data_IF_506245681853
#
_entry.id   IF_506245681853
#
_cell.length_a   1.000
_cell.length_b   1.000
_cell.length_c   1.000
_cell.angle_alpha   90.00
_cell.angle_beta   90.00
_cell.angle_gamma   90.00
#
_symmetry.space_group_name_H-M   'P 1'
#
loop_
_entity.id
_entity.type
_entity.pdbx_description
1 polymer ?
#
# COMPACT_ATOMS: atom_id res chain seq x y z
N UNK A 1 -28.38 24.20 8.90
CA UNK A 1 -29.04 23.39 9.73
C UNK A 1 -27.89 22.53 10.20
N UNK A 2 -27.39 21.78 11.41
CA UNK A 2 -26.39 20.84 12.11
C UNK A 2 -25.50 20.57 11.67
N UNK A 3 -24.28 20.83 12.01
CA UNK A 3 -23.18 20.19 11.78
C UNK A 3 -23.15 18.57 12.91
N UNK A 4 -22.43 17.59 12.14
CA UNK A 4 -22.68 16.01 12.80
C UNK A 4 -20.77 15.80 13.06
N UNK A 5 -20.49 14.70 13.90
CA UNK A 5 -19.64 13.95 13.74
C UNK A 5 -20.12 12.47 13.89
N UNK A 6 -19.97 12.05 12.88
CA UNK A 6 -20.58 10.62 13.04
C UNK A 6 -19.84 9.15 12.59
N UNK A 7 -19.77 8.30 12.93
CA UNK A 7 -19.61 6.96 12.56
C UNK A 7 -20.49 6.14 12.02
N UNK A 8 -20.48 4.61 11.56
CA UNK A 8 -20.96 3.76 10.75
C UNK A 8 -20.55 2.39 11.31
N UNK A 9 -21.14 1.04 11.68
CA UNK A 9 -20.81 0.04 11.64
C UNK A 9 -21.56 -0.82 10.42
N UNK A 10 -20.96 -1.72 10.17
CA UNK A 10 -21.48 -2.75 9.16
C UNK A 10 -21.41 -4.24 8.65
N UNK A 11 -22.10 -4.73 8.10
CA UNK A 11 -21.44 -6.13 8.28
C UNK A 11 -20.46 -6.71 7.27
N UNK A 12 -19.77 -5.85 6.68
CA UNK A 12 -18.59 -6.15 6.25
C UNK A 12 -17.96 -4.92 5.47
N UNK A 13 -16.89 -5.25 4.79
CA UNK A 13 -16.08 -4.36 3.78
C UNK A 13 -17.01 -4.01 2.81
N UNK A 14 -16.63 -2.25 1.58
CA UNK A 14 -17.25 -1.97 0.82
C UNK A 14 -17.45 -3.22 0.00
N UNK A 15 -17.10 -4.19 -0.58
CA UNK A 15 -16.82 -5.21 -1.49
C UNK A 15 -18.28 -6.11 -1.31
N UNK A 16 -18.42 -6.44 0.16
CA UNK A 16 -19.45 -7.62 1.01
C UNK A 16 -20.30 -6.96 1.36
N UNK A 17 -20.55 -5.58 2.27
CA UNK A 17 -20.70 -5.39 2.95
C UNK A 17 -22.81 -4.84 2.59
N UNK A 18 -23.56 -5.32 2.96
CA UNK A 18 -25.29 -5.15 2.36
C UNK A 18 -25.86 -4.66 3.62
N UNK A 19 -25.59 -4.60 4.69
CA UNK A 19 -26.13 -3.61 6.16
C UNK A 19 -25.34 -2.97 6.96
N UNK A 20 -26.06 -1.73 7.15
CA UNK A 20 -25.63 -1.05 8.25
C UNK A 20 -26.41 -1.00 9.67
N UNK A 21 -24.99 -1.85 10.42
CA UNK A 21 -25.68 -2.03 12.06
C UNK A 21 -26.12 -1.43 12.95
N UNK A 22 -25.27 -0.14 12.83
CA UNK A 22 -26.06 1.32 13.61
C UNK A 22 -24.82 2.10 13.13
N UNK A 23 -25.47 3.43 13.44
CA UNK A 23 -24.99 4.37 13.15
C UNK A 23 -25.00 5.54 14.16
N UNK A 24 -23.87 6.35 14.98
CA UNK A 24 -23.49 7.20 15.55
C UNK A 24 -23.33 8.02 15.15
N UNK A 25 -24.07 9.74 15.98
CA UNK A 25 -23.17 11.24 15.91
C UNK A 25 -23.68 11.51 17.11
N UNK A 26 -22.76 12.88 16.68
CA UNK A 26 -22.72 14.35 17.78
C UNK A 26 -23.45 15.33 17.25
N UNK A 27 -24.04 16.63 17.60
CA UNK A 27 -24.66 17.30 16.96
C UNK A 27 -23.54 18.07 17.52
N UNK A 28 -22.87 18.91 16.48
CA UNK A 28 -21.90 19.79 16.93
C UNK A 28 -22.75 20.98 17.37
N UNK A 29 -23.62 21.91 17.26
CA UNK A 29 -24.26 22.83 17.80
C UNK A 29 -25.05 22.49 19.45
N UNK A 30 -25.62 21.38 19.71
CA UNK A 30 -26.21 21.13 20.40
C UNK A 30 -25.30 20.63 21.72
N UNK A 31 -24.10 19.34 21.34
CA UNK A 31 -23.74 18.85 21.85
C UNK A 31 -24.72 17.62 22.13
N UNK A 32 -25.79 17.32 21.61
CA UNK A 32 -26.92 15.98 21.62
C UNK A 32 -26.22 14.78 20.81
N UNK A 33 -26.00 13.51 21.30
CA UNK A 33 -25.82 12.24 21.20
C UNK A 33 -26.67 11.53 20.63
N UNK A 34 -26.52 11.06 19.16
CA UNK A 34 -27.37 10.54 18.62
C UNK A 34 -26.88 8.44 18.34
N UNK A 35 -27.79 7.69 18.38
CA UNK A 35 -26.72 6.43 18.39
C UNK A 35 -28.59 5.64 17.95
N UNK A 36 -28.62 5.08 16.77
CA UNK A 36 -29.35 3.91 16.21
C UNK A 36 -28.91 2.93 15.92
N UNK A 37 -29.73 2.15 16.49
CA UNK A 37 -29.63 0.46 16.19
C UNK A 37 -30.15 -0.16 14.60
N UNK A 38 -30.33 -1.47 14.12
CA UNK A 38 -30.66 -0.89 12.63
C UNK A 38 -31.84 -1.09 12.38
N UNK A 39 -33.04 -0.81 13.22
CA UNK A 39 -34.08 -0.68 12.63
C UNK A 39 -34.47 0.83 12.67
N UNK A 40 -33.26 1.51 13.02
CA UNK A 40 -32.98 2.79 13.14
C UNK A 40 -32.18 3.69 12.56
N UNK A 41 -31.27 2.89 11.85
CA UNK A 41 -30.19 3.57 11.07
C UNK A 41 -31.02 4.35 9.80
N UNK A 42 -31.78 3.83 8.83
CA UNK A 42 -32.11 4.62 7.94
C UNK A 42 -32.89 5.91 8.18
N UNK A 43 -33.41 6.38 9.45
CA UNK A 43 -34.13 7.47 10.01
C UNK A 43 -33.23 8.54 10.63
N UNK A 44 -31.54 8.01 10.97
CA UNK A 44 -30.95 8.66 11.80
C UNK A 44 -29.86 9.51 10.47
N UNK A 45 -29.70 8.20 9.22
CA UNK A 45 -29.46 8.33 7.99
C UNK A 45 -29.92 9.21 7.31
N UNK A 46 -31.54 9.55 7.36
CA UNK A 46 -31.63 10.77 6.66
C UNK A 46 -31.55 12.45 7.42
N UNK A 47 -30.96 12.36 8.56
CA UNK A 47 -31.18 13.01 9.45
C UNK A 47 -29.85 13.25 9.32
N UNK A 48 -29.02 12.61 9.16
CA UNK A 48 -27.79 13.24 8.47
C UNK A 48 -27.11 13.69 7.40
N UNK A 49 -28.00 13.24 6.25
CA UNK A 49 -28.05 13.51 4.86
C UNK A 49 -28.71 14.78 4.63
N UNK A 50 -29.44 15.62 5.58
CA UNK A 50 -30.33 16.80 5.70
C UNK A 50 -29.35 17.59 6.35
N UNK A 51 -27.95 17.69 6.88
CA UNK A 51 -27.17 18.57 7.57
C UNK A 51 -26.03 19.08 6.83
N UNK A 52 -25.50 20.26 7.24
CA UNK A 52 -24.83 21.40 6.79
C UNK A 52 -22.95 20.74 6.39
N UNK A 53 -23.06 19.37 6.96
CA UNK A 53 -21.55 18.87 7.23
C UNK A 53 -21.81 17.68 7.66
N UNK A 54 -20.46 16.61 6.82
CA UNK A 54 -20.49 15.54 8.49
C UNK A 54 -19.01 15.69 8.15
N UNK A 55 -18.87 15.11 9.70
CA UNK A 55 -17.50 15.14 10.00
C UNK A 55 -17.30 13.47 10.60
N UNK A 56 -15.96 13.34 9.88
CA UNK A 56 -16.06 11.80 10.54
C UNK A 56 -14.35 11.11 10.55
N UNK A 57 -13.77 10.05 10.57
CA UNK A 57 -12.64 9.78 10.28
C UNK A 57 -12.01 8.18 9.27
N UNK A 58 -12.24 9.21 7.93
CA UNK A 58 -12.17 8.08 6.99
C UNK A 58 -13.40 8.17 6.10
N UNK A 59 -14.24 8.78 6.61
CA UNK A 59 -15.54 8.79 5.75
C UNK A 59 -15.50 8.88 4.05
N UNK A 60 -14.25 9.54 3.50
CA UNK A 60 -14.47 9.36 2.02
C UNK A 60 -14.23 7.78 1.51
N UNK A 61 -13.72 7.25 1.93
CA UNK A 61 -12.77 6.20 1.91
C UNK A 61 -14.16 4.99 1.79
N UNK A 62 -14.77 4.72 2.99
CA UNK A 62 -15.24 4.34 3.55
C UNK A 62 -17.51 4.45 4.08
N UNK A 63 -17.06 5.51 4.94
CA UNK A 63 -18.57 5.57 5.41
C UNK A 63 -19.74 6.37 4.59
N UNK A 64 -19.13 7.45 4.08
CA UNK A 64 -20.20 7.78 2.70
C UNK A 64 -20.43 6.90 1.68
N UNK A 65 -19.38 6.02 1.53
CA UNK A 65 -19.79 4.85 0.33
C UNK A 65 -20.46 3.81 0.66
N UNK A 66 -20.54 3.28 1.81
CA UNK A 66 -21.21 2.39 2.51
C UNK A 66 -22.51 2.62 2.67
N UNK A 67 -22.95 4.14 3.00
CA UNK A 67 -24.65 4.67 3.48
C UNK A 67 -24.89 4.57 2.05
N UNK A 68 -24.20 5.10 0.73
CA UNK A 68 -24.02 5.23 -0.54
C UNK A 68 -24.88 3.60 -1.67
N UNK A 69 -24.01 2.55 -0.51
CA UNK A 69 -24.27 1.08 -0.95
C UNK A 69 -25.20 0.76 -0.54
N UNK A 70 -25.79 0.86 0.17
CA UNK A 70 -26.89 0.40 1.44
C UNK A 70 -28.28 1.07 1.10
N UNK A 71 -28.09 2.35 1.11
CA UNK A 71 -29.43 3.58 0.50
C UNK A 71 -29.32 4.31 -0.66
N UNK A 72 -30.06 3.35 -1.55
CA UNK A 72 -30.45 4.09 -2.95
C UNK A 72 -30.18 5.90 -3.19
N UNK A 73 -30.93 6.16 -1.91
CA UNK A 73 -30.94 7.55 -2.31
C UNK A 73 -29.96 8.49 -1.43
N UNK A 74 -29.04 7.65 -0.73
CA UNK A 74 -27.67 8.43 -0.49
C UNK A 74 -26.61 8.62 -1.53
N UNK A 75 -27.25 10.18 -2.08
CA UNK A 75 -25.97 10.41 -2.90
C UNK A 75 -24.84 11.23 -2.08
N UNK A 76 -24.95 11.42 -1.03
CA UNK A 76 -24.27 12.42 -0.14
C UNK A 76 -22.12 11.76 -0.37
N UNK A 77 -22.07 11.19 -1.35
CA UNK A 77 -20.71 10.58 -1.51
C UNK A 77 -20.02 11.50 -1.87
N UNK A 78 -19.56 12.59 -2.01
CA UNK A 78 -18.90 13.82 -2.71
C UNK A 78 -19.13 14.90 -2.43
N UNK A 79 -20.02 15.20 -1.46
CA UNK A 79 -20.30 16.51 -0.38
C UNK A 79 -19.40 17.30 -0.10
N UNK A 80 -18.75 18.82 -0.70
CA UNK A 80 -17.82 19.61 -0.15
C UNK A 80 -17.83 19.88 1.18
N UNK A 81 -19.61 20.29 1.80
CA UNK A 81 -19.33 20.51 3.31
C UNK A 81 -18.72 19.49 4.14
N UNK A 82 -18.28 18.04 3.89
CA UNK A 82 -18.30 16.95 4.65
C UNK A 82 -16.09 17.15 4.65
N UNK A 83 -15.92 17.09 5.99
CA UNK A 83 -14.30 16.53 6.40
C UNK A 83 -14.00 15.58 6.92
N UNK A 84 -12.92 14.88 6.29
CA UNK A 84 -12.48 13.48 6.81
C UNK A 84 -10.94 13.87 7.84
N UNK A 85 -11.22 13.49 8.99
CA UNK A 85 -10.16 14.03 10.34
C UNK A 85 -8.93 13.14 9.48
N UNK A 86 -8.90 12.13 8.98
CA UNK A 86 -8.15 11.52 8.66
C UNK A 86 -6.88 12.17 7.55
N UNK A 87 -7.42 13.04 6.86
CA UNK A 87 -6.90 13.97 5.68
C UNK A 87 -6.45 15.23 6.19
N UNK A 88 -6.91 15.76 7.17
CA UNK A 88 -6.58 17.25 7.93
C UNK A 88 -5.35 16.62 8.83
N UNK A 89 -5.53 15.57 9.67
CA UNK A 89 -4.29 14.82 10.12
C UNK A 89 -3.14 14.62 10.15
N UNK A 90 -3.15 14.69 8.28
CA UNK A 90 -1.89 13.93 7.46
C UNK A 90 -1.17 15.25 7.05
N UNK A 91 -2.13 16.14 6.58
CA UNK A 91 -1.77 17.02 6.50
C UNK A 91 -0.99 18.88 7.49
N UNK A 92 -1.60 18.22 8.91
CA UNK A 92 -1.09 19.45 9.72
C UNK A 92 0.09 18.42 10.59
N UNK A 93 0.33 17.01 10.71
CA UNK A 93 1.05 16.02 11.17
C UNK A 93 2.19 15.42 10.32
N UNK A 94 2.62 15.57 8.92
CA UNK A 94 3.50 14.80 8.33
C UNK A 94 4.02 14.10 9.25
N UNK A 95 5.12 14.77 9.93
CA UNK A 95 6.78 13.67 10.93
C UNK A 95 5.56 12.82 12.08
N UNK A 96 4.29 12.54 12.48
CA UNK A 96 3.76 12.18 13.42
C UNK A 96 4.60 11.05 13.82
N UNK A 97 5.36 9.97 13.36
CA UNK A 97 6.49 9.20 13.55
C UNK A 97 7.50 10.07 14.81
N UNK A 98 8.32 10.51 14.33
CA UNK A 98 9.43 11.32 15.13
C UNK A 98 8.65 12.20 16.06
N UNK A 99 7.37 12.48 16.41
CA UNK A 99 6.83 13.19 17.66
C UNK A 99 6.20 12.60 18.52
N UNK A 100 6.01 11.11 18.42
CA UNK A 100 5.65 10.01 18.87
C UNK A 100 6.78 9.65 19.82
N UNK A 101 8.11 9.04 18.83
CA UNK A 101 9.37 8.52 19.23
C UNK A 101 9.97 9.76 20.40
N UNK A 102 9.35 11.28 20.06
CA UNK A 102 9.82 12.55 21.35
C UNK A 102 9.24 12.19 22.02
N UNK A 103 7.78 12.14 22.46
CA UNK A 103 7.18 11.48 23.33
C UNK A 103 7.49 10.55 24.40
N UNK A 104 7.58 9.26 23.28
CA UNK A 104 8.19 7.76 24.11
C UNK A 104 9.23 8.19 24.83
N UNK A 105 10.22 9.23 24.09
CA UNK A 105 11.23 9.22 24.86
C UNK A 105 11.30 10.16 26.27
N UNK A 106 10.42 10.97 26.34
CA UNK A 106 9.45 12.03 27.81
C UNK A 106 8.82 10.54 28.62
N UNK A 107 8.89 9.82 27.99
CA UNK A 107 7.94 8.20 29.36
C UNK A 107 6.63 8.36 28.91
N UNK A 108 6.07 8.57 27.76
CA UNK A 108 5.02 8.17 26.77
C UNK A 108 4.48 6.85 26.91
N UNK A 109 4.08 5.84 27.20
CA UNK A 109 3.62 4.29 27.12
C UNK A 109 2.79 4.50 25.67
N UNK A 110 3.47 3.69 24.22
CA UNK A 110 2.83 4.09 23.21
C UNK A 110 3.23 3.10 22.12
N UNK A 111 2.57 2.00 21.68
CA UNK A 111 2.15 0.33 21.41
C UNK A 111 3.01 0.96 19.74
N UNK A 112 4.05 0.08 19.73
CA UNK A 112 4.97 0.21 18.67
C UNK A 112 4.63 0.27 17.24
N UNK A 113 3.06 -0.60 17.49
CA UNK A 113 2.25 -0.97 15.85
C UNK A 113 1.22 0.65 15.85
N UNK A 114 1.24 1.31 16.52
CA UNK A 114 0.82 2.59 16.26
C UNK A 114 1.35 4.07 16.30
N UNK A 115 2.75 3.90 16.35
CA UNK A 115 3.57 4.72 16.10
C UNK A 115 3.54 4.95 14.44
N UNK A 116 3.43 6.47 14.40
CA UNK A 116 3.09 6.69 13.25
C UNK A 116 1.99 7.18 12.24
N UNK A 117 0.92 6.03 12.91
CA UNK A 117 -0.33 5.84 12.54
C UNK A 117 -1.54 7.27 12.71
N UNK A 118 -1.94 7.02 11.46
CA UNK A 118 -3.54 8.59 11.68
C UNK A 118 -4.77 8.08 12.21
N UNK A 119 -4.74 6.71 12.39
CA UNK A 119 -5.74 5.65 12.75
C UNK A 119 -6.55 6.31 14.13
N UNK A 120 -7.90 6.46 14.23
CA UNK A 120 -8.80 6.64 15.17
C UNK A 120 -7.96 6.31 16.58
N UNK A 121 -7.77 4.74 16.84
CA UNK A 121 -6.96 4.69 17.80
C UNK A 121 -5.89 5.12 18.14
N UNK A 122 -4.87 5.33 17.30
CA UNK A 122 -3.52 5.86 17.88
C UNK A 122 -4.39 7.30 18.35
N UNK A 123 -4.75 8.10 17.26
CA UNK A 123 -5.38 9.59 17.76
C UNK A 123 -6.03 9.35 19.67
N UNK A 124 -6.58 8.58 19.58
CA UNK A 124 -7.34 8.33 20.96
C UNK A 124 -6.61 7.67 22.12
N UNK A 125 -5.31 7.62 21.82
CA UNK A 125 -4.34 7.39 22.58
C UNK A 125 -3.63 8.52 22.50
N UNK A 126 -3.26 9.53 21.93
CA UNK A 126 -2.37 10.72 22.02
C UNK A 126 -3.56 11.80 22.87
N UNK A 127 -4.23 11.63 22.25
CA UNK A 127 -5.61 12.48 23.06
C UNK A 127 -5.78 12.10 24.47
N UNK A 128 -5.87 11.01 25.02
CA UNK A 128 -6.03 10.26 26.14
C UNK A 128 -7.71 10.10 26.52
N UNK A 129 -8.31 10.19 25.16
CA UNK A 129 -9.64 9.31 25.12
C UNK A 129 -9.53 8.11 24.80
N UNK A 130 -9.96 6.71 25.89
CA UNK A 130 -9.52 5.66 25.13
C UNK A 130 -10.54 5.18 24.13
N UNK A 131 -10.18 4.15 23.54
CA UNK A 131 -10.68 3.69 22.44
C UNK A 131 -10.36 2.03 22.73
N UNK A 132 -11.82 1.44 22.72
CA UNK A 132 -11.71 0.22 22.64
C UNK A 132 -11.93 -0.55 21.84
N UNK A 133 -10.99 -2.26 21.92
CA UNK A 133 -10.93 -2.81 20.73
C UNK A 133 -12.56 -3.52 20.19
N UNK A 134 -13.06 -3.95 19.56
CA UNK A 134 -13.97 -4.66 19.08
C UNK A 134 -13.55 -5.83 18.88
N UNK A 135 -13.40 -7.47 19.03
CA UNK A 135 -12.84 -8.36 18.52
C UNK A 135 -14.30 -9.31 18.32
N UNK A 136 -15.53 -8.94 18.46
CA UNK A 136 -16.42 -9.31 18.43
C UNK A 136 -17.03 -9.74 16.47
N UNK A 137 -17.78 -10.45 16.40
CA UNK A 137 -18.10 -11.31 14.94
C UNK A 137 -19.26 -9.66 14.31
N UNK A 138 -18.62 -9.34 12.96
CA UNK A 138 -18.91 -8.16 12.20
C UNK A 138 -20.04 -9.08 11.52
N UNK A 139 -20.60 -10.00 10.99
CA UNK A 139 -21.55 -10.23 10.75
C UNK A 139 -23.04 -10.18 11.05
N UNK A 140 -22.99 -9.92 12.03
CA UNK A 140 -24.47 -9.53 13.24
C UNK A 140 -23.86 -8.57 13.87
N UNK A 141 -25.25 -7.67 14.16
CA UNK A 141 -25.19 -6.75 15.21
C UNK A 141 -25.40 -6.95 16.62
N UNK A 142 -24.59 -6.52 17.75
CA UNK A 142 -24.69 -6.85 19.26
C UNK A 142 -24.35 -5.68 19.92
N UNK A 143 -24.55 -5.18 21.10
CA UNK A 143 -24.85 -4.15 21.71
C UNK A 143 -23.08 -3.70 22.02
N UNK A 144 -22.31 -5.18 22.23
CA UNK A 144 -20.05 -4.04 22.20
C UNK A 144 -20.01 -3.66 21.40
N UNK A 145 -20.97 -4.01 19.77
CA UNK A 145 -20.30 -3.52 18.66
C UNK A 145 -20.94 -1.67 18.53
N UNK A 146 -22.20 -1.86 19.45
CA UNK A 146 -23.08 -0.54 19.26
C UNK A 146 -22.08 0.23 20.82
N UNK A 147 -21.92 -0.26 21.51
CA UNK A 147 -20.66 0.27 22.72
C UNK A 147 -19.53 1.07 21.90
N UNK A 148 -19.17 0.44 21.08
CA UNK A 148 -17.99 0.56 20.25
C UNK A 148 -17.85 2.30 19.29
N UNK A 149 -18.58 1.58 18.26
CA UNK A 149 -19.28 2.95 17.72
C UNK A 149 -19.68 4.18 18.48
N UNK A 150 -20.23 4.15 19.44
CA UNK A 150 -20.38 5.01 20.34
C UNK A 150 -19.25 5.79 20.89
N UNK A 151 -17.90 5.03 21.49
CA UNK A 151 -16.54 5.62 21.38
C UNK A 151 -16.56 5.88 20.48
N UNK A 152 -16.32 5.71 19.09
CA UNK A 152 -15.58 5.86 17.91
C UNK A 152 -15.82 7.38 17.50
N UNK A 153 -16.98 7.93 17.81
CA UNK A 153 -17.70 9.56 17.61
C UNK A 153 -16.99 10.36 18.91
N UNK A 154 -17.03 9.84 19.88
CA UNK A 154 -16.39 10.80 20.97
C UNK A 154 -14.82 10.51 21.07
N UNK A 155 -14.04 9.64 20.32
CA UNK A 155 -12.91 9.66 19.86
C UNK A 155 -12.46 10.72 18.25
N UNK A 156 -13.28 11.13 17.48
CA UNK A 156 -13.60 11.46 16.59
C UNK A 156 -13.91 13.11 16.68
N UNK A 157 -14.76 13.74 17.68
CA UNK A 157 -15.39 14.67 18.22
C UNK A 157 -13.58 14.97 19.26
N UNK A 158 -12.97 14.35 20.09
CA UNK A 158 -12.26 14.75 20.20
C UNK A 158 -10.65 15.21 20.32
N UNK A 159 -10.78 14.23 18.53
CA UNK A 159 -9.88 14.94 17.39
C UNK A 159 -9.80 16.15 16.14
N UNK A 160 -11.76 16.21 16.11
CA UNK A 160 -12.01 17.64 15.33
C UNK A 160 -12.07 18.79 15.84
N UNK A 161 -12.20 18.61 17.79
CA UNK A 161 -12.01 19.91 18.31
C UNK A 161 -10.44 20.06 18.91
N UNK A 162 -9.60 19.02 18.88
CA UNK A 162 -8.11 19.30 18.37
C UNK A 162 -7.22 19.58 17.56
N UNK A 163 -8.16 19.48 16.41
CA UNK A 163 -7.40 19.89 14.99
C UNK A 163 -8.33 21.71 14.87
N UNK A 164 -9.35 21.70 15.42
CA UNK A 164 -9.61 23.48 15.14
C UNK A 164 -9.38 24.08 16.02
N UNK A 165 -8.43 23.64 16.71
CA UNK A 165 -7.48 24.40 17.45
C UNK A 165 -6.25 24.75 17.14
N UNK A 166 -5.29 23.60 16.06
CA UNK A 166 -4.32 24.09 15.26
C UNK A 166 -4.16 25.50 14.34
N UNK A 167 -3.46 26.20 14.63
CA UNK A 167 -3.24 27.27 13.14
C UNK A 167 -3.26 26.74 12.31
N UNK A 168 -4.16 26.28 11.20
CA UNK A 168 -3.73 25.86 10.07
C UNK A 168 -4.62 26.50 9.02
N UNK A 169 -3.70 26.42 7.56
CA UNK A 169 -4.37 27.64 6.55
C UNK A 169 -5.78 26.48 6.28
N UNK A 170 -7.10 27.06 6.50
CA UNK A 170 -7.90 26.52 6.20
C UNK A 170 -8.30 26.65 4.51
N UNK A 171 -7.49 27.41 3.68
CA UNK A 171 -7.60 27.20 2.25
C UNK A 171 -6.97 25.94 1.78
N UNK A 172 -5.46 25.40 2.77
CA UNK A 172 -5.14 24.00 2.47
C UNK A 172 -5.52 22.90 2.92
N UNK A 173 -6.45 23.31 3.99
CA UNK A 173 -7.03 21.89 4.28
C UNK A 173 -8.23 21.62 3.22
N UNK A 174 -9.20 23.01 2.86
CA UNK A 174 -10.50 22.49 1.94
C UNK A 174 -9.33 22.02 0.37
N UNK A 175 -8.38 22.27 0.08
CA UNK A 175 -7.90 21.71 -0.99
C UNK A 175 -7.53 20.69 -0.69
N UNK A 176 -7.18 19.92 0.50
CA UNK A 176 -6.55 18.38 0.56
C UNK A 176 -8.01 17.57 0.63
N UNK A 177 -9.08 18.17 1.46
CA UNK A 177 -10.22 17.38 1.35
C UNK A 177 -10.98 17.37 0.18
N UNK A 178 -10.58 18.46 -1.07
CA UNK A 178 -11.46 18.27 -2.34
C UNK A 178 -10.75 17.16 -3.18
N UNK A 179 -9.28 17.16 -2.99
CA UNK A 179 -8.11 15.94 -3.38
C UNK A 179 -8.65 14.76 -3.23
N UNK A 180 -8.50 14.38 -1.66
CA UNK A 180 -9.04 13.26 -1.23
C UNK A 180 -10.31 12.51 -1.60
N UNK A 181 -11.00 13.33 -1.96
CA UNK A 181 -12.25 13.36 -2.21
C UNK A 181 -12.40 12.98 -3.94
N UNK A 182 -11.81 13.68 -4.85
CA UNK A 182 -11.44 13.11 -6.12
C UNK A 182 -10.42 11.82 -5.88
N UNK A 183 -9.69 11.75 -5.18
CA UNK A 183 -8.85 10.39 -5.34
C UNK A 183 -10.06 9.30 -4.96
N UNK A 184 -10.75 9.74 -3.73
CA UNK A 184 -11.72 8.50 -3.73
C UNK A 184 -12.60 7.95 -4.26
N UNK A 185 -13.03 9.24 -5.29
CA UNK A 185 -13.93 8.64 -6.48
C UNK A 185 -13.34 7.55 -7.65
N UNK A 186 -11.73 8.36 -7.98
CA UNK A 186 -10.81 7.54 -8.65
C UNK A 186 -10.81 6.01 -8.30
N UNK A 187 -10.31 5.88 -7.30
CA UNK A 187 -10.38 4.71 -6.13
C UNK A 187 -11.49 3.77 -6.36
N UNK A 188 -13.21 4.82 -6.44
CA UNK A 188 -14.17 3.56 -6.42
C UNK A 188 -14.42 3.20 -8.15
N UNK A 189 -14.18 4.26 -9.52
CA UNK A 189 -14.10 4.34 -10.21
C UNK A 189 -13.08 3.04 -10.93
N UNK A 190 -11.81 3.06 -10.83
CA UNK A 190 -10.67 2.25 -11.00
C UNK A 190 -10.81 2.39 -12.24
N UNK A 191 -9.44 1.84 -13.01
CA UNK A 191 -9.22 1.96 -14.32
C UNK A 191 -9.49 1.03 -14.73
N UNK A 192 -9.97 0.44 -16.77
CA UNK A 192 -10.25 -0.28 -17.13
C UNK A 192 -9.18 -1.01 -17.53
N UNK A 193 -8.84 -2.50 -17.60
CA UNK A 193 -7.51 -3.40 -17.32
C UNK A 193 -8.19 -4.51 -18.70
N UNK A 194 -7.01 -4.58 -19.99
CA UNK A 194 -7.21 -5.28 -20.52
C UNK A 194 -6.44 -7.04 -19.39
N UNK A 195 -7.43 -7.89 -19.57
CA UNK A 195 -6.94 -9.07 -18.83
C UNK A 195 -6.39 -10.00 -19.49
N UNK A 196 -6.91 -9.94 -20.90
CA UNK A 196 -6.47 -10.94 -22.29
C UNK A 196 -5.01 -10.58 -22.66
N UNK A 197 -4.90 -9.24 -22.58
CA UNK A 197 -3.78 -8.93 -23.00
C UNK A 197 -2.55 -9.06 -21.90
N UNK A 198 -3.11 -8.92 -20.86
CA UNK A 198 -2.22 -9.06 -19.29
C UNK A 198 -1.55 -10.43 -19.39
N UNK A 199 -2.31 -11.34 -19.40
CA UNK A 199 -2.19 -12.64 -19.59
C UNK A 199 -1.31 -13.16 -20.54
N UNK A 200 -1.60 -12.59 -22.10
CA UNK A 200 -0.80 -12.67 -23.44
C UNK A 200 0.92 -12.22 -22.69
N UNK A 201 1.21 -10.95 -22.33
CA UNK A 201 2.37 -10.57 -21.91
C UNK A 201 2.71 -11.29 -20.56
N UNK A 202 2.63 -11.53 -19.79
CA UNK A 202 2.67 -12.58 -18.70
C UNK A 202 2.89 -13.83 -19.65
N UNK A 203 2.51 -14.38 -20.32
CA UNK A 203 2.96 -15.56 -21.14
C UNK A 203 4.70 -15.35 -21.83
N UNK A 204 4.35 -14.18 -22.94
CA UNK A 204 5.40 -13.66 -23.67
C UNK A 204 6.88 -13.92 -22.70
N UNK A 205 6.94 -12.75 -21.39
CA UNK A 205 7.87 -12.18 -20.40
C UNK A 205 8.09 -14.01 -19.68
N UNK A 206 7.28 -15.10 -19.46
CA UNK A 206 7.90 -16.06 -18.77
C UNK A 206 8.70 -16.47 -19.74
N UNK A 207 8.45 -16.97 -21.33
CA UNK A 207 8.90 -17.62 -22.45
C UNK A 207 10.51 -16.75 -22.12
N UNK A 208 10.47 -15.74 -22.56
CA UNK A 208 11.70 -14.95 -22.68
C UNK A 208 12.55 -15.19 -21.15
N UNK A 209 11.82 -15.31 -19.72
CA UNK A 209 12.81 -15.46 -19.37
C UNK A 209 12.91 -16.50 -19.08
N UNK A 210 12.54 -17.79 -19.09
CA UNK A 210 13.19 -18.87 -19.66
C UNK A 210 14.16 -19.42 -20.46
N UNK A 211 14.67 -18.51 -21.90
CA UNK A 211 15.24 -18.38 -22.59
C UNK A 211 16.67 -17.91 -21.78
N UNK A 212 16.40 -16.68 -21.50
CA UNK A 212 17.78 -16.32 -20.29
C UNK A 212 18.07 -17.00 -19.47
N UNK A 213 17.52 -17.63 -18.94
CA UNK A 213 17.87 -18.18 -17.82
C UNK A 213 18.78 -19.94 -18.70
N UNK A 214 17.93 -20.16 -19.87
CA UNK A 214 19.41 -21.49 -20.32
C UNK A 214 20.21 -20.71 -20.38
N UNK A 215 20.11 -19.95 -21.57
CA UNK A 215 21.88 -19.58 -22.02
C UNK A 215 22.67 -18.43 -21.07
N UNK A 216 22.01 -17.76 -19.91
CA UNK A 216 23.25 -18.02 -18.81
C UNK A 216 23.38 -19.51 -17.84
N UNK A 217 22.34 -20.33 -18.09
CA UNK A 217 23.16 -21.58 -17.29
C UNK A 217 24.55 -22.29 -18.43
N UNK A 218 24.14 -22.50 -19.24
CA UNK A 218 25.43 -22.31 -20.22
C UNK A 218 26.52 -21.72 -20.10
N UNK A 219 26.12 -20.27 -20.13
CA UNK A 219 27.17 -19.22 -20.14
C UNK A 219 28.40 -19.46 -18.63
N UNK A 220 27.39 -19.90 -17.62
CA UNK A 220 27.98 -19.94 -15.97
C UNK A 220 27.51 -21.78 -16.00
N UNK A 221 27.67 -22.38 -16.12
CA UNK A 221 27.95 -23.55 -15.55
C UNK A 221 27.98 -24.33 -14.31
N UNK A 222 27.35 -24.85 -13.70
CA UNK A 222 27.72 -25.24 -12.08
C UNK A 222 29.61 -25.19 -11.42
N UNK A 223 29.83 -24.49 -10.30
CA UNK A 223 31.06 -24.49 -10.07
C UNK A 223 31.01 -25.09 -8.43
N UNK A 224 32.46 -25.75 -8.02
CA UNK A 224 32.23 -25.99 -6.69
C UNK A 224 32.63 -25.29 -5.48
N UNK A 225 32.36 -24.57 -4.80
CA UNK A 225 32.90 -24.11 -3.13
C UNK A 225 33.53 -25.50 -2.42
N UNK A 226 34.66 -25.23 -2.00
CA UNK A 226 35.27 -25.62 -0.78
C UNK A 226 35.42 -24.99 0.52
N UNK A 227 34.32 -25.76 1.25
CA UNK A 227 34.49 -24.58 2.51
C UNK A 227 35.59 -25.41 3.81
N UNK A 228 36.64 -24.78 4.35
CA UNK A 228 37.51 -25.37 5.20
C UNK A 228 36.98 -25.61 6.40
N UNK A 229 36.62 -26.98 7.11
CA UNK A 229 36.50 -26.93 8.17
C UNK A 229 37.23 -27.88 9.12
N UNK A 230 37.28 -28.06 10.14
CA UNK A 230 38.33 -29.09 11.41
C UNK A 230 36.61 -30.00 12.08
N UNK A 231 36.90 -31.19 11.67
CA UNK A 231 35.72 -32.26 12.43
C UNK A 231 35.84 -32.39 13.91
N UNK A 232 34.78 -32.07 14.40
CA UNK A 232 35.15 -32.34 16.16
C UNK A 232 34.94 -34.10 16.22
N UNK A 233 34.48 -35.01 15.72
CA UNK A 233 34.27 -36.21 15.44
C UNK A 233 35.20 -36.94 14.01
N UNK A 234 35.72 -38.50 14.66
CA UNK A 234 35.73 -38.95 13.03
C UNK A 234 34.71 -39.29 12.41
N UNK A 235 34.31 -39.39 11.15
CA UNK A 235 33.20 -39.39 10.36
C UNK A 235 33.83 -40.50 8.99
N UNK A 236 34.17 -41.78 9.25
CA UNK A 236 34.83 -43.02 8.33
C UNK A 236 33.89 -42.80 7.14
N UNK A 237 32.73 -43.00 7.05
CA UNK A 237 32.07 -42.67 6.26
C UNK A 237 32.41 -41.43 4.92
N UNK A 238 32.74 -40.31 5.70
CA UNK A 238 33.03 -39.23 4.70
C UNK A 238 34.65 -39.28 4.77
N UNK A 239 35.33 -39.75 5.17
CA UNK A 239 36.42 -39.66 5.24
C UNK A 239 37.16 -38.69 6.15
N UNK A 240 36.53 -38.53 7.34
CA UNK A 240 36.86 -36.66 8.08
C UNK A 240 37.50 -37.67 9.22
N UNK A 241 38.97 -36.71 9.69
CA UNK A 241 39.50 -37.16 10.55
C UNK A 241 39.12 -36.50 12.17
N UNK A 242 39.24 -36.06 13.01
CA UNK A 242 39.13 -35.46 14.12
C UNK A 242 40.24 -34.39 14.77
N UNK A 243 40.35 -32.97 14.13
CA UNK A 243 41.06 -31.88 14.26
C UNK A 243 41.82 -32.18 13.15
N UNK A 244 41.72 -32.34 12.05
CA UNK A 244 42.17 -32.77 11.10
C UNK A 244 41.80 -31.38 9.69
N UNK A 245 42.58 -30.17 9.19
CA UNK A 245 41.91 -29.31 8.33
C UNK A 245 41.31 -30.03 7.19
N UNK A 246 40.25 -30.43 7.03
CA UNK A 246 39.56 -30.91 5.85
C UNK A 246 38.18 -30.02 4.87
N UNK A 247 37.63 -30.05 3.97
CA UNK A 247 37.00 -29.08 3.27
C UNK A 247 35.77 -30.18 3.17
N UNK A 248 34.66 -29.42 2.71
CA UNK A 248 33.22 -29.67 2.47
C UNK A 248 33.02 -28.63 0.87
N UNK A 249 33.03 -29.88 0.22
CA UNK A 249 32.98 -29.66 -1.19
C UNK A 249 31.23 -29.59 -1.37
N UNK A 250 30.78 -28.32 -2.04
CA UNK A 250 29.64 -28.05 -2.03
C UNK A 250 28.87 -27.40 -3.71
N UNK A 251 28.43 -28.04 -4.53
CA UNK A 251 28.08 -27.75 -6.17
C UNK A 251 27.31 -26.85 -5.76
N UNK A 252 27.43 -25.60 -6.70
CA UNK A 252 26.34 -24.42 -6.81
C UNK A 252 25.77 -24.31 -8.39
N UNK A 253 24.87 -24.24 -8.15
CA UNK A 253 24.15 -23.79 -9.88
C UNK A 253 23.95 -22.19 -9.51
N UNK A 254 24.30 -21.86 -11.22
CA UNK A 254 23.47 -20.33 -11.04
C UNK A 254 22.28 -20.23 -10.76
N UNK A 255 22.50 -18.59 -10.08
CA UNK A 255 21.07 -18.49 -9.49
C UNK A 255 21.17 -16.99 -10.12
N UNK A 256 20.30 -16.38 -11.37
CA UNK A 256 20.07 -15.26 -12.24
C UNK A 256 19.93 -14.32 -11.14
N UNK A 257 18.81 -14.71 -9.95
CA UNK A 257 17.99 -13.55 -8.85
C UNK A 257 18.99 -13.20 -7.66
N UNK A 258 20.13 -14.26 -8.01
CA UNK A 258 21.73 -13.62 -6.58
C UNK A 258 22.01 -13.10 -6.93
N UNK A 259 22.41 -11.66 -6.36
CA UNK A 259 23.42 -10.62 -6.72
C UNK A 259 24.81 -11.07 -6.41
N UNK A 260 24.79 -11.94 -5.56
CA UNK A 260 26.51 -12.30 -4.75
C UNK A 260 26.99 -13.67 -6.15
N UNK A 261 25.91 -14.40 -6.43
CA UNK A 261 26.74 -15.09 -7.62
C UNK A 261 26.39 -14.55 -9.10
N UNK A 262 25.73 -13.17 -9.19
CA UNK A 262 26.12 -12.54 -10.66
C UNK A 262 27.69 -11.92 -10.22
N UNK A 263 27.57 -11.45 -9.22
CA UNK A 263 28.96 -10.70 -8.84
C UNK A 263 30.04 -11.41 -9.06
N UNK A 264 30.07 -13.06 -8.27
CA UNK A 264 31.03 -14.07 -8.30
C UNK A 264 31.66 -14.22 -9.79
N UNK A 265 30.08 -14.53 -10.63
CA UNK A 265 30.55 -15.06 -11.93
C UNK A 265 31.24 -14.21 -13.17
N UNK A 266 30.96 -13.16 -12.78
CA UNK A 266 31.50 -11.67 -13.29
C UNK A 266 32.74 -11.26 -13.34
N UNK A 267 33.46 -11.67 -11.94
CA UNK A 267 34.38 -11.38 -11.54
C UNK A 267 35.10 -12.51 -12.30
N UNK A 268 34.96 -14.06 -11.93
CA UNK A 268 35.86 -14.85 -12.17
C UNK A 268 36.54 -15.33 -14.28
N UNK A 269 34.64 -14.76 -14.58
CA UNK A 269 34.85 -15.36 -15.83
C UNK A 269 35.56 -14.09 -16.87
N UNK A 270 35.01 -12.66 -16.67
CA UNK A 270 35.19 -11.42 -17.27
C UNK A 270 36.54 -10.48 -16.66
N UNK A 271 36.76 -10.73 -15.38
CA UNK A 271 37.91 -10.29 -14.93
C UNK A 271 37.14 -8.76 -14.05
N UNK A 272 35.42 -8.37 -13.98
CA UNK A 272 35.01 -7.77 -13.60
C UNK A 272 35.06 -7.02 -11.88
N UNK A 273 35.91 -5.81 -12.49
CA UNK A 273 36.06 -5.17 -10.86
C UNK A 273 34.74 -3.95 -10.63
N UNK A 274 34.16 -4.10 -9.63
CA UNK A 274 33.03 -3.44 -9.13
C UNK A 274 33.70 -1.89 -8.62
N UNK A 275 33.17 -0.66 -9.37
CA UNK A 275 33.26 0.63 -9.13
C UNK A 275 32.25 0.78 -7.98
N UNK A 276 31.43 0.14 -7.93
CA UNK A 276 30.25 0.91 -6.75
C UNK A 276 30.00 -0.84 -5.85
N UNK A 277 30.24 -0.21 -4.25
CA UNK A 277 29.73 -1.29 -3.06
C UNK A 277 28.30 -1.00 -2.35
N UNK A 278 27.72 -1.88 -2.11
CA UNK A 278 26.66 -1.78 -1.15
C UNK A 278 26.97 -0.73 0.15
N UNK A 279 26.46 -0.37 0.90
CA UNK A 279 26.59 -0.21 2.54
C UNK A 279 27.29 -1.49 3.43
N UNK A 280 26.84 -2.54 3.10
CA UNK A 280 27.41 -3.82 3.45
C UNK A 280 28.33 -4.10 2.90
N UNK A 281 29.14 -3.42 2.23
CA UNK A 281 30.61 -3.74 1.60
C UNK A 281 30.65 -5.01 0.15
N UNK A 282 29.48 -5.31 -0.26
CA UNK A 282 29.61 -5.92 -1.24
C UNK A 282 29.47 -5.20 -2.48
N UNK A 283 29.64 -5.98 -3.50
CA UNK A 283 29.47 -5.49 -5.00
C UNK A 283 27.82 -4.98 -5.53
N UNK A 284 28.02 -3.89 -5.76
CA UNK A 284 26.46 -3.36 -6.38
C UNK A 284 26.34 -3.88 -7.60
N UNK A 285 25.21 -4.78 -7.57
CA UNK A 285 24.71 -5.77 -9.10
C UNK A 285 23.54 -4.76 -9.12
N UNK A 286 22.77 -3.78 -10.19
CA UNK A 286 21.47 -3.39 -10.36
C UNK A 286 21.22 -3.46 -12.05
N UNK A 287 20.48 -3.19 -12.33
CA UNK A 287 20.30 -3.18 -14.11
C UNK A 287 21.01 -2.13 -14.71
N UNK A 288 21.62 -0.69 -13.97
CA UNK A 288 22.09 0.29 -14.58
C UNK A 288 23.44 0.30 -14.89
N UNK A 289 24.01 -1.10 -13.51
CA UNK A 289 25.66 -1.39 -13.25
C UNK A 289 25.95 -2.95 -14.23
N UNK A 290 24.93 -3.61 -14.28
CA UNK A 290 24.80 -4.52 -15.68
C UNK A 290 24.91 -4.20 -17.03
N UNK A 291 23.77 -3.09 -16.98
CA UNK A 291 23.96 -2.45 -19.01
C UNK A 291 24.47 -1.62 -19.41
N UNK A 292 25.78 -1.27 -18.14
CA UNK A 292 26.83 -0.92 -18.30
C UNK A 292 28.42 -1.54 -18.97
N UNK A 293 27.78 -2.73 -19.20
CA UNK A 293 28.65 -3.83 -19.03
C UNK A 293 28.94 -4.13 -20.23
N UNK A 294 30.38 -4.20 -21.03
CA UNK A 294 30.74 -5.13 -22.05
C UNK A 294 30.07 -6.28 -22.18
N UNK A 295 29.78 -6.97 -21.58
CA UNK A 295 29.80 -8.26 -21.44
C UNK A 295 27.81 -8.99 -22.18
N UNK A 296 27.73 -9.97 -22.89
CA UNK A 296 27.00 -10.31 -23.43
C UNK A 296 26.23 -11.00 -22.27
N UNK A 297 26.73 -11.87 -21.25
CA UNK A 297 25.70 -12.07 -20.02
C UNK A 297 25.40 -10.99 -19.12
N UNK A 298 25.94 -9.94 -18.88
CA UNK A 298 25.62 -8.59 -17.87
C UNK A 298 24.46 -7.94 -18.53
N UNK A 299 24.14 -8.26 -19.93
CA UNK A 299 23.23 -7.58 -20.78
C UNK A 299 21.56 -8.36 -20.70
N UNK A 300 21.95 -9.85 -20.73
CA UNK A 300 21.14 -10.65 -20.72
C UNK A 300 20.33 -10.83 -19.14
N UNK A 301 21.33 -10.36 -18.07
CA UNK A 301 20.70 -10.57 -16.74
C UNK A 301 20.24 -8.81 -16.17
N UNK A 302 20.75 -7.59 -17.16
CA UNK A 302 19.73 -6.42 -16.86
C UNK A 302 18.50 -7.01 -17.50
N UNK A 303 18.56 -7.64 -18.42
CA UNK A 303 17.13 -7.74 -18.91
C UNK A 303 16.45 -9.02 -18.31
N UNK A 304 16.61 -9.72 -17.66
CA UNK A 304 16.06 -10.43 -16.77
C UNK A 304 15.78 -9.71 -15.36
N UNK A 305 16.30 -9.19 -14.99
CA UNK A 305 15.87 -8.38 -13.96
C UNK A 305 14.72 -7.08 -13.90
N UNK A 306 14.79 -7.13 -15.73
CA UNK A 306 13.77 -5.88 -15.96
C UNK A 306 12.48 -6.87 -16.19
N UNK A 307 12.42 -8.11 -16.44
CA UNK A 307 11.42 -8.79 -17.20
C UNK A 307 10.87 -9.33 -15.46
N UNK A 308 11.90 -9.68 -14.30
CA UNK A 308 11.24 -9.69 -12.81
C UNK A 308 10.55 -8.68 -12.71
N UNK A 309 11.01 -7.55 -12.75
CA UNK A 309 9.97 -6.65 -12.41
C UNK A 309 8.46 -6.30 -13.45
N UNK A 310 8.55 -6.49 -13.90
CA UNK A 310 7.44 -7.05 -14.85
C UNK A 310 6.61 -7.95 -14.42
N UNK A 311 6.95 -9.03 -14.40
CA UNK A 311 6.42 -10.16 -14.05
C UNK A 311 5.87 -9.99 -12.50
N UNK A 312 6.63 -9.17 -11.55
CA UNK A 312 6.02 -8.85 -10.29
C UNK A 312 5.13 -8.02 -10.11
N UNK A 313 4.95 -6.46 -11.27
CA UNK A 313 3.84 -5.98 -11.31
C UNK A 313 2.34 -6.41 -12.39
N UNK A 314 2.34 -7.28 -13.43
CA UNK A 314 1.72 -8.29 -13.87
C UNK A 314 0.89 -9.30 -12.87
N UNK A 315 1.68 -10.12 -12.13
CA UNK A 315 0.97 -11.04 -11.30
C UNK A 315 1.84 -11.67 -9.98
N UNK A 316 3.44 -11.90 -10.42
CA UNK A 316 3.68 -12.73 -9.08
C UNK A 316 3.58 -12.16 -7.76
N UNK A 317 3.59 -10.16 -7.64
CA UNK A 317 3.63 -9.88 -6.27
C UNK A 317 2.54 -10.11 -5.77
N UNK A 318 1.88 -9.30 -4.45
CA UNK A 318 1.11 -9.65 -3.61
C UNK A 318 -0.23 -8.58 -4.23
N UNK A 319 0.52 -7.71 -4.78
CA UNK A 319 -0.06 -5.89 -5.51
C UNK A 319 -0.26 -6.41 -6.90
N UNK A 320 0.09 -7.93 -8.09
CA UNK A 320 0.09 -7.84 -8.85
C UNK A 320 -1.04 -7.56 -9.41
N UNK A 321 -0.95 -6.62 -11.12
CA UNK A 321 -2.50 -6.16 -11.51
C UNK A 321 -3.30 -7.49 -11.71
N UNK A 322 -2.84 -8.42 -12.02
CA UNK A 322 -3.98 -9.75 -12.64
C UNK A 322 -4.64 -10.16 -11.19
N UNK A 323 -4.27 -9.89 -9.99
CA UNK A 323 -4.68 -10.09 -8.38
C UNK A 323 -5.53 -9.46 -8.13
N UNK A 324 -5.70 -7.83 -8.80
CA UNK A 324 -6.18 -7.05 -8.17
C UNK A 324 -6.92 -6.11 -9.08
N UNK A 325 -7.45 -7.05 -10.17
CA UNK A 325 -8.57 -6.49 -10.79
C UNK A 325 -9.85 -7.33 -10.36
N UNK A 326 -10.88 -6.35 -10.66
CA UNK A 326 -12.29 -6.10 -9.93
C UNK A 326 -13.10 -5.95 -11.24
N UNK A 327 -13.98 -6.81 -11.64
CA UNK A 327 -15.19 -6.25 -12.84
C UNK A 327 -14.42 -5.57 -13.79
N UNK A 328 -13.63 -5.94 -14.25
CA UNK A 328 -12.37 -5.99 -15.41
C UNK A 328 -11.76 -4.61 -14.95
N UNK A 329 -11.48 -3.91 -13.61
CA UNK A 329 -11.05 -2.60 -13.34
C UNK A 329 -9.75 -2.84 -12.18
N UNK A 330 -8.61 -1.75 -12.10
CA UNK A 330 -8.45 -2.30 -11.33
C UNK A 330 -8.59 -0.68 -10.70
N UNK A 331 -8.71 -0.71 -9.05
CA UNK A 331 -8.71 0.31 -7.92
C UNK A 331 -7.62 0.38 -7.34
N UNK A 332 -6.67 1.15 -7.97
CA UNK A 332 -5.28 1.80 -7.43
C UNK A 332 -5.76 2.94 -6.32
N UNK A 333 -5.53 3.20 -5.12
CA UNK A 333 -5.64 4.08 -4.20
C UNK A 333 -4.08 4.68 -4.11
N UNK A 334 -4.98 6.14 -3.66
CA UNK A 334 -3.85 7.09 -3.64
C UNK A 334 -4.32 7.93 -2.24
N UNK A 335 -2.86 8.08 -1.02
CA UNK A 335 -3.34 8.53 -0.33
C UNK A 335 -2.60 10.12 -0.23
N UNK A 336 -3.38 10.96 -0.13
CA UNK A 336 -3.17 12.84 -0.19
C UNK A 336 -2.41 12.78 1.20
N UNK A 337 -1.21 13.26 0.95
CA UNK A 337 0.00 14.05 1.89
C UNK A 337 0.16 12.49 2.62
N UNK A 338 0.36 10.95 1.68
CA UNK A 338 0.71 10.14 2.66
C UNK A 338 2.70 9.85 2.94
N UNK A 339 3.47 10.88 2.19
CA UNK A 339 4.23 11.20 2.86
C UNK A 339 5.05 12.57 3.47
N UNK A 340 6.12 12.54 4.24
CA UNK A 340 6.39 13.64 4.94
C UNK A 340 6.62 14.70 4.30
N UNK A 341 6.84 14.80 2.57
CA UNK A 341 7.18 15.88 1.99
C UNK A 341 6.22 16.55 1.58
N UNK A 342 5.07 15.56 1.88
CA UNK A 342 3.57 16.41 1.13
C UNK A 342 2.57 15.65 0.03
N UNK A 343 3.91 14.93 -0.36
CA UNK A 343 3.63 14.08 -1.83
C UNK A 343 2.26 12.78 -1.85
N UNK A 344 1.38 12.81 -2.27
CA UNK A 344 1.12 11.53 -2.50
C UNK A 344 1.60 10.29 -2.64
N UNK A 345 0.86 8.91 -2.09
CA UNK A 345 1.68 7.82 -1.94
C UNK A 345 0.70 7.00 -2.64
N UNK A 346 0.84 6.03 -3.18
CA UNK A 346 0.05 5.11 -3.82
C UNK A 346 0.44 3.66 -3.67
N UNK A 347 -0.97 2.60 -3.56
CA UNK A 347 -1.08 1.60 -3.15
C UNK A 347 -2.05 0.73 -3.67
N UNK A 348 -2.27 -0.78 -3.86
CA UNK A 348 -3.14 -1.43 -3.39
C UNK A 348 -3.72 -1.65 -5.07
N UNK A 349 -3.23 -1.87 -6.22
CA UNK A 349 -1.66 -1.55 -6.28
C UNK A 349 -1.11 -0.08 -7.10
N UNK A 350 0.38 0.37 -6.77
CA UNK A 350 0.44 1.47 -7.27
C UNK A 350 0.69 1.42 -8.15
N UNK A 351 -0.10 1.89 -9.02
CA UNK A 351 -0.21 2.51 -10.33
C UNK A 351 0.79 3.51 -11.12
N UNK A 352 0.93 3.98 -10.28
CA UNK A 352 2.23 5.63 -10.41
C UNK A 352 3.27 4.59 -10.93
N UNK A 353 3.86 3.45 -10.51
CA UNK A 353 4.91 2.73 -10.51
C UNK A 353 4.53 2.25 -12.01
N UNK A 354 3.88 2.07 -13.44
CA UNK A 354 3.83 1.80 -14.71
C UNK A 354 4.70 2.47 -14.96
N UNK A 355 5.24 1.47 -15.76
CA UNK A 355 7.09 1.86 -16.58
C UNK A 355 6.53 3.26 -17.65
N UNK A 356 7.25 3.96 -17.84
CA UNK A 356 7.10 4.98 -18.50
C UNK A 356 7.21 4.05 -20.50
N UNK A 357 6.52 4.83 -21.81
CA UNK A 357 6.79 4.68 -23.17
C UNK A 357 7.80 4.37 -23.58
N UNK A 358 9.02 4.66 -23.26
CA UNK A 358 10.34 4.36 -23.65
C UNK A 358 11.08 3.19 -22.68
N UNK A 359 10.37 2.87 -21.47
CA UNK A 359 11.21 1.81 -20.73
C UNK A 359 11.09 0.29 -21.50
N UNK A 360 11.85 -0.25 -20.89
CA UNK A 360 11.62 -1.79 -21.83
C UNK A 360 9.62 -2.26 -20.96
N UNK A 361 9.04 -2.63 -22.11
CA UNK A 361 7.83 -3.14 -22.24
C UNK A 361 6.68 -2.47 -21.18
N UNK A 362 7.50 -0.81 -21.43
CA UNK A 362 6.70 0.25 -21.08
C UNK A 362 5.00 0.72 -22.13
N UNK A 363 5.57 -0.16 -23.14
CA UNK A 363 4.31 0.15 -24.29
C UNK A 363 3.32 -1.29 -23.62
N UNK A 364 3.72 -1.91 -23.98
CA UNK A 364 2.55 -3.32 -23.41
C UNK A 364 2.01 -3.02 -22.31
N UNK A 365 2.84 -2.99 -21.30
CA UNK A 365 2.24 -2.58 -19.87
C UNK A 365 1.45 -1.16 -20.00
N UNK A 366 1.63 -0.25 -20.53
CA UNK A 366 0.24 1.17 -20.52
C UNK A 366 -0.50 0.50 -21.23
N UNK A 367 -0.49 0.05 -22.15
CA UNK A 367 -1.92 -0.53 -23.13
C UNK A 367 -2.87 -1.57 -22.55
N UNK A 368 -2.34 -2.22 -21.05
CA UNK A 368 -3.19 -2.63 -20.47
C UNK A 368 -4.10 -1.66 -20.30
N UNK A 369 -3.94 -0.68 -19.60
CA UNK A 369 -4.96 0.46 -18.84
C UNK A 369 -5.85 1.03 -20.54
N UNK A 370 -7.04 0.60 -20.51
CA UNK A 370 -7.78 1.19 -21.67
C UNK A 370 -9.00 2.13 -21.76
N UNK A 371 -9.57 2.59 -22.48
CA UNK A 371 -11.24 3.58 -21.98
C UNK A 371 -11.94 2.64 -22.71
N UNK A 372 -13.00 2.89 -21.70
CA UNK A 372 -14.79 2.46 -22.20
C UNK A 372 -14.81 2.57 -23.40
N UNK A 373 -15.47 1.83 -24.51
CA UNK A 373 -15.64 2.39 -25.94
C UNK A 373 -16.41 3.72 -25.73
N UNK A 374 -15.67 4.56 -26.60
CA UNK A 374 -16.14 5.56 -26.81
C UNK A 374 -15.89 7.32 -26.18
N UNK A 375 -15.18 6.38 -25.44
CA UNK A 375 -14.15 6.92 -24.26
C UNK A 375 -12.59 7.50 -25.14
N UNK A 376 -11.77 8.07 -24.23
CA UNK A 376 -10.34 8.32 -24.58
C UNK A 376 -10.01 8.50 -22.89
N UNK A 377 -8.62 7.93 -22.80
CA UNK A 377 -7.63 8.45 -21.63
C UNK A 377 -7.21 10.03 -21.72
N UNK A 378 -7.08 10.71 -21.29
CA UNK A 378 -6.94 11.80 -21.56
C UNK A 378 -5.64 12.54 -20.34
N UNK A 379 -4.48 12.70 -20.85
CA UNK A 379 -3.30 13.28 -19.29
C UNK A 379 -3.39 14.61 -19.70
N UNK A 380 -3.25 15.08 -18.51
CA UNK A 380 -2.31 16.44 -18.51
C UNK A 380 -1.27 15.81 -17.35
N UNK A 381 -0.20 17.03 -17.98
CA UNK A 381 1.55 16.91 -17.14
C UNK A 381 1.39 17.98 -17.10
N UNK A 382 1.87 19.20 -15.98
CA UNK A 382 2.42 19.99 -15.77
C UNK A 382 3.88 20.67 -16.02
N UNK A 383 4.27 20.91 -16.90
CA UNK A 383 5.97 21.46 -17.35
C UNK A 383 6.75 22.66 -16.25
N UNK A 384 7.56 22.12 -15.68
CA UNK A 384 8.51 23.07 -15.30
C UNK A 384 7.83 23.63 -14.02
N UNK A 385 7.42 22.61 -13.03
CA UNK A 385 6.87 23.15 -11.48
C UNK A 385 8.74 22.81 -11.08
#
# INVERSE_FOLDING_TARGET
MPKYIYDIETNGLLDQLDTVHCITAINLDTGERLAARPAQCEDLARELYESDGLIGHNIWSFDNRALAKVYEWWDRVDDRRDFDTIIDTRLIWPTLWDDDERQISKGLEFPKELRGRHSLKAWGMRLGVLKDDYEGDWSQFNESMFTYAQQDVEVTLALWEWIEKQEYSPVARQLEQDVARIMSRQEATGFPFDVEAAESLLRSLQTRQAEIHSELSEAFPPWEIKTPFIPKVNNKTRGYVKGELTYKTKEIVFNPASRDHIADRLITKHGWKPEELTDGGKPKVDETVLSALPFPEAKLLAENFTIEKRLGQLAQGSQGWLKKVKNGRIHGRVTTNGAVTGRATHQSPNLAQTPGVNAPYGKECRSLFTAPKGRVLLGFDASGL
#
